data_IF_777266121101
#
_entry.id   IF_777266121101
#
_cell.length_a   1.000
_cell.length_b   1.000
_cell.length_c   1.000
_cell.angle_alpha   90.00
_cell.angle_beta   90.00
_cell.angle_gamma   90.00
#
_symmetry.space_group_name_H-M   'P 1'
#
loop_
_entity.id
_entity.type
_entity.pdbx_description
1 polymer ?
#
# COMPACT_ATOMS: atom_id res chain seq x y z
N UNK A 1 17.46 12.98 6.11
CA UNK A 1 17.45 13.34 4.67
C UNK A 1 17.79 12.30 4.08
N UNK A 2 16.92 11.13 3.68
CA UNK A 2 16.10 9.99 2.54
C UNK A 2 16.39 10.02 1.87
N UNK A 3 16.60 11.08 0.82
CA UNK A 3 15.56 11.56 -0.34
C UNK A 3 16.84 11.27 -1.72
N UNK A 4 18.15 11.93 -1.27
CA UNK A 4 18.50 11.49 -2.53
C UNK A 4 19.51 9.78 -3.58
N UNK A 5 19.12 8.65 -2.58
CA UNK A 5 19.50 7.66 -2.53
C UNK A 5 17.82 6.68 -3.19
N UNK A 6 17.16 7.07 -3.45
CA UNK A 6 16.13 6.45 -3.40
C UNK A 6 15.67 6.71 -5.00
N UNK A 7 16.24 7.99 -5.37
CA UNK A 7 16.55 8.87 -6.69
C UNK A 7 17.20 7.96 -7.77
N UNK A 8 18.39 7.48 -7.56
CA UNK A 8 19.17 6.90 -8.14
C UNK A 8 18.48 5.17 -8.53
N UNK A 9 17.79 4.56 -7.85
CA UNK A 9 16.78 3.23 -7.77
C UNK A 9 16.21 3.06 -8.97
N UNK A 10 15.50 4.85 -9.49
CA UNK A 10 14.49 5.59 -10.51
C UNK A 10 15.30 5.70 -12.01
N UNK A 11 17.09 5.34 -12.14
CA UNK A 11 17.71 5.41 -13.31
C UNK A 11 16.69 4.83 -14.37
N UNK A 12 15.89 4.88 -14.72
CA UNK A 12 15.33 4.08 -16.01
C UNK A 12 14.02 4.97 -16.78
N UNK A 13 13.55 6.01 -16.56
CA UNK A 13 12.39 7.34 -17.01
C UNK A 13 11.42 6.27 -17.22
N UNK A 14 10.24 6.53 -18.09
CA UNK A 14 8.78 6.37 -18.24
C UNK A 14 9.21 4.70 -18.17
N UNK A 15 9.73 4.18 -19.30
CA UNK A 15 9.96 2.59 -19.65
C UNK A 15 9.95 1.59 -18.30
N UNK A 16 10.31 2.67 -16.78
CA UNK A 16 10.32 1.54 -15.53
C UNK A 16 9.09 1.37 -14.68
N UNK A 17 8.07 2.29 -15.52
CA UNK A 17 6.93 2.03 -14.43
C UNK A 17 5.93 0.63 -14.72
N UNK A 18 6.61 0.16 -16.16
CA UNK A 18 6.15 -1.19 -16.38
C UNK A 18 7.00 -2.00 -15.58
N UNK A 19 6.32 -2.87 -14.29
CA UNK A 19 6.81 -3.92 -13.85
C UNK A 19 7.06 -5.55 -14.49
N UNK A 20 8.42 -5.29 -15.51
CA UNK A 20 8.53 -6.52 -16.23
C UNK A 20 8.61 -7.44 -15.41
N UNK A 21 8.06 -8.82 -15.77
CA UNK A 21 8.06 -9.79 -15.36
C UNK A 21 9.03 -10.45 -16.21
N UNK A 22 9.81 -11.31 -15.39
CA UNK A 22 11.14 -12.44 -16.01
C UNK A 22 10.41 -12.78 -17.24
N UNK A 23 9.29 -12.84 -17.83
CA UNK A 23 8.28 -13.09 -18.67
C UNK A 23 8.02 -11.86 -19.39
N UNK A 24 8.26 -11.03 -19.62
CA UNK A 24 8.00 -9.80 -20.81
C UNK A 24 6.64 -9.49 -20.22
N UNK A 25 6.22 -9.88 -18.97
CA UNK A 25 4.67 -9.54 -19.18
C UNK A 25 5.20 -8.11 -18.36
N UNK A 26 3.64 -7.15 -18.79
CA UNK A 26 4.05 -5.89 -18.63
C UNK A 26 3.13 -5.71 -17.00
N UNK A 27 3.43 -5.59 -15.96
CA UNK A 27 2.93 -5.91 -14.90
C UNK A 27 2.71 -4.40 -14.84
N UNK A 28 1.22 -4.08 -13.94
CA UNK A 28 0.45 -2.90 -13.93
C UNK A 28 1.64 -2.22 -13.10
N UNK A 29 1.56 -0.52 -13.34
CA UNK A 29 2.53 0.38 -12.85
C UNK A 29 2.49 0.77 -11.61
N UNK A 30 3.76 0.26 -10.77
CA UNK A 30 3.67 0.46 -9.29
C UNK A 30 3.63 2.26 -8.93
N UNK A 31 2.75 2.33 -8.03
CA UNK A 31 2.48 3.55 -7.29
C UNK A 31 2.69 3.48 -6.07
N UNK A 32 4.03 4.47 -5.92
CA UNK A 32 3.98 4.07 -4.50
C UNK A 32 3.28 5.54 -3.50
N UNK A 33 3.28 4.99 -2.09
CA UNK A 33 2.73 6.68 -1.30
C UNK A 33 3.73 6.49 -0.39
N UNK A 34 4.05 7.85 -0.81
CA UNK A 34 5.27 8.57 0.54
C UNK A 34 4.79 9.63 1.26
N UNK A 35 4.97 9.14 2.83
CA UNK A 35 4.49 10.19 3.82
C UNK A 35 5.84 9.98 4.57
N UNK A 36 5.31 11.49 5.54
CA UNK A 36 6.28 11.49 6.47
C UNK A 36 5.57 11.33 7.83
N UNK A 37 6.30 10.65 8.85
CA UNK A 37 5.71 10.75 10.53
C UNK A 37 6.15 11.46 10.90
N UNK A 38 6.39 12.64 11.94
CA UNK A 38 6.40 13.96 12.70
C UNK A 38 6.40 13.29 14.33
N UNK A 39 5.59 12.26 14.91
CA UNK A 39 5.71 11.35 15.63
C UNK A 39 5.76 10.04 16.11
N UNK A 40 7.15 9.12 16.43
CA UNK A 40 6.62 7.70 16.24
C UNK A 40 5.30 7.13 17.13
N UNK A 41 4.98 7.86 17.88
CA UNK A 41 3.71 7.47 18.72
C UNK A 41 2.78 7.23 17.69
N UNK A 42 2.32 8.11 16.83
CA UNK A 42 1.72 8.31 15.71
C UNK A 42 1.68 7.40 14.44
N UNK A 43 2.92 6.80 14.20
CA UNK A 43 3.39 5.99 13.12
C UNK A 43 2.19 4.85 12.83
N UNK A 44 1.28 4.06 13.95
CA UNK A 44 0.39 3.34 13.37
C UNK A 44 -0.69 3.69 13.03
N UNK A 45 -0.86 4.96 13.42
CA UNK A 45 -2.26 5.70 12.86
C UNK A 45 -2.06 6.10 11.82
N UNK A 46 -0.89 6.86 11.04
CA UNK A 46 -0.11 7.42 9.80
C UNK A 46 -0.31 6.61 9.07
N UNK A 47 0.32 5.29 9.48
CA UNK A 47 0.20 3.84 8.11
C UNK A 47 -1.15 3.32 8.07
N UNK A 48 -2.07 3.41 8.76
CA UNK A 48 -3.28 3.20 8.71
C UNK A 48 -3.94 3.70 8.00
N UNK A 49 -4.10 5.17 7.94
CA UNK A 49 -4.61 6.37 7.10
C UNK A 49 -4.44 6.35 5.62
N UNK A 50 -3.20 6.58 5.94
CA UNK A 50 -2.17 6.09 3.91
C UNK A 50 -2.47 4.87 3.22
N UNK A 51 -2.61 4.02 3.55
CA UNK A 51 -3.12 2.87 3.25
C UNK A 51 -4.38 2.17 3.19
N UNK A 52 -4.96 2.95 4.16
CA UNK A 52 -6.45 3.20 3.65
C UNK A 52 -7.04 3.72 2.07
N UNK A 53 -6.18 5.43 2.14
CA UNK A 53 -6.03 6.48 0.94
C UNK A 53 -5.54 5.31 -0.22
N UNK A 54 -4.38 4.52 -0.07
CA UNK A 54 -4.18 3.46 -1.24
C UNK A 54 -5.46 3.17 -1.91
N UNK A 55 -5.74 2.49 -0.72
CA UNK A 55 -7.02 1.44 -1.31
C UNK A 55 -8.09 2.05 -1.76
N UNK A 56 -8.38 3.39 -1.59
CA UNK A 56 -9.28 4.35 -2.26
C UNK A 56 -8.93 4.93 -3.58
N UNK A 57 -7.68 4.96 -3.32
CA UNK A 57 -7.04 5.05 -5.15
C UNK A 57 -7.06 3.43 -5.73
N UNK A 58 -6.86 2.92 -5.36
CA UNK A 58 -6.94 1.40 -6.24
C UNK A 58 -8.51 1.30 -6.75
N UNK A 59 -9.23 1.55 -5.45
CA UNK A 59 -11.35 1.45 -6.11
C UNK A 59 -11.41 2.68 -6.68
N UNK A 60 -10.92 3.76 -6.91
CA UNK A 60 -11.04 4.96 -7.87
C UNK A 60 -10.38 4.22 -9.31
N UNK A 61 -9.23 3.87 -9.34
CA UNK A 61 -8.41 3.17 -10.36
C UNK A 61 -9.18 2.31 -11.24
N UNK A 62 -9.35 1.12 -10.30
CA UNK A 62 -10.40 0.33 -11.07
C UNK A 62 -11.69 -0.60 -10.57
N UNK A 63 -12.00 0.74 -11.21
CA UNK A 63 -13.78 0.43 -10.67
C UNK A 63 -14.45 -1.17 -10.67
N UNK A 64 -14.38 -1.93 -11.71
CA UNK A 64 -14.34 -2.97 -12.07
C UNK A 64 -14.23 -3.93 -11.54
N UNK A 65 -12.70 -3.73 -10.37
CA UNK A 65 -11.71 -4.69 -9.85
C UNK A 65 -12.09 -5.00 -8.60
N UNK A 66 -13.16 -5.96 -8.81
CA UNK A 66 -13.56 -7.05 -7.26
C UNK A 66 -12.49 -7.53 -6.63
N UNK A 67 -11.86 -6.57 -5.45
CA UNK A 67 -10.83 -6.92 -4.51
C UNK A 67 -11.34 -7.78 -3.26
N UNK A 68 -12.57 -8.30 -3.27
CA UNK A 68 -12.61 -8.96 -2.25
C UNK A 68 -12.17 -10.21 -1.85
N UNK A 69 -11.63 -10.38 -0.63
CA UNK A 69 -10.88 -11.44 -0.10
C UNK A 69 -9.33 -12.11 -1.60
N UNK A 70 -9.38 -11.10 -2.50
CA UNK A 70 -8.27 -10.80 -3.16
C UNK A 70 -6.90 -9.85 -2.77
N UNK A 71 -7.17 -8.95 -2.04
CA UNK A 71 -6.10 -8.42 -1.32
C UNK A 71 -5.33 -8.73 0.03
N UNK A 72 -4.03 -9.24 -0.72
CA UNK A 72 -3.01 -9.29 0.86
C UNK A 72 -2.06 -7.75 1.01
N UNK A 73 -2.33 -7.29 2.33
CA UNK A 73 -0.88 -6.40 2.50
C UNK A 73 0.01 -7.18 2.97
N UNK A 74 1.18 -6.78 2.34
CA UNK A 74 2.43 -7.23 3.36
C UNK A 74 2.86 -6.17 4.48
N UNK A 75 3.06 -6.56 5.65
CA UNK A 75 3.83 -6.21 6.17
C UNK A 75 5.47 -6.47 6.98
N UNK A 76 5.86 -5.59 7.32
CA UNK A 76 7.90 -6.09 7.57
C UNK A 76 7.65 -6.65 9.04
N UNK A 77 6.82 -7.08 9.96
CA UNK A 77 6.67 -7.55 11.41
C UNK A 77 5.13 -8.10 11.88
N UNK A 78 4.96 -9.66 12.53
CA UNK A 78 4.01 -9.55 12.78
C UNK A 78 3.56 -8.46 14.11
N UNK A 79 4.81 -8.02 15.02
CA UNK A 79 4.46 -7.14 16.12
C UNK A 79 3.49 -5.88 14.93
N UNK A 80 4.04 -5.34 14.42
CA UNK A 80 3.42 -3.95 13.93
C UNK A 80 2.49 -4.56 13.06
N UNK A 81 2.11 -5.80 12.60
CA UNK A 81 0.98 -5.78 12.00
C UNK A 81 -0.15 -6.22 13.22
N UNK A 82 -0.07 -6.81 14.53
CA UNK A 82 -0.68 -7.19 15.32
C UNK A 82 -1.57 -5.40 15.99
N UNK A 83 -0.41 -4.75 15.90
CA UNK A 83 -0.60 -2.95 16.69
C UNK A 83 -1.89 -2.37 15.29
N UNK A 84 -1.35 -2.73 14.51
CA UNK A 84 -1.77 -1.63 13.01
C UNK A 84 -3.31 -2.48 12.86
N UNK A 85 -3.40 -3.62 13.34
CA UNK A 85 -4.95 -4.56 12.82
C UNK A 85 -6.08 -3.77 12.89
N UNK A 86 -6.35 -3.19 14.73
CA UNK A 86 -6.94 -2.68 15.00
C UNK A 86 -7.60 -1.67 14.36
N UNK A 87 -6.72 -0.75 14.34
CA UNK A 87 -6.84 0.38 13.48
C UNK A 87 -7.37 0.38 12.52
N UNK A 88 -6.64 -0.44 11.60
CA UNK A 88 -6.47 -0.42 10.03
C UNK A 88 -8.12 -1.01 9.44
N UNK A 89 -8.35 -2.08 10.49
CA UNK A 89 -9.42 -3.29 10.18
C UNK A 89 -11.23 -2.03 10.74
N UNK A 90 -11.12 -0.98 11.75
CA UNK A 90 -11.56 -0.41 12.26
C UNK A 90 -12.26 0.67 11.08
N UNK A 91 -11.12 1.69 10.72
CA UNK A 91 -11.19 2.75 9.25
C UNK A 91 -11.62 1.62 8.09
N UNK A 92 -11.07 0.30 7.52
CA UNK A 92 -12.17 -0.07 6.11
C UNK A 92 -13.15 -0.59 6.72
N UNK A 93 -13.85 -1.23 7.98
CA UNK A 93 -15.12 -1.36 7.83
C UNK A 93 -16.26 0.05 7.77
N UNK A 94 -15.42 1.26 8.20
CA UNK A 94 -16.27 2.57 7.93
C UNK A 94 -16.02 2.85 6.86
N UNK A 95 -15.04 2.61 6.10
CA UNK A 95 -14.95 3.28 4.36
C UNK A 95 -14.94 2.57 3.36
N UNK A 96 -14.85 0.93 3.27
CA UNK A 96 -15.15 0.22 2.61
C UNK A 96 -15.74 -1.42 3.33
N UNK A 97 -16.89 -1.40 3.62
CA UNK A 97 -17.55 -2.39 4.59
C UNK A 97 -17.71 -3.90 3.26
N UNK A 98 -17.75 -3.69 1.81
CA UNK A 98 -17.93 -4.73 1.28
C UNK A 98 -16.66 -5.14 0.94
N UNK A 99 -15.31 -5.04 1.66
CA UNK A 99 -13.72 -5.50 1.59
C UNK A 99 -13.40 -6.53 2.79
N UNK A 100 -13.03 -7.57 2.27
CA UNK A 100 -12.52 -8.64 3.11
C UNK A 100 -10.61 -8.46 2.91
N UNK A 101 -10.14 -7.70 4.27
CA UNK A 101 -8.38 -7.73 3.77
C UNK A 101 -7.81 -8.80 4.61
N UNK A 102 -6.69 -9.57 4.00
CA UNK A 102 -6.03 -10.04 5.17
C UNK A 102 -4.40 -9.42 4.88
N UNK A 103 -4.21 -9.51 6.25
CA UNK A 103 -2.60 -9.05 6.53
C UNK A 103 -1.82 -10.14 6.66
N UNK A 104 -1.25 -9.97 5.90
CA UNK A 104 0.34 -10.51 6.09
C UNK A 104 1.61 -10.27 6.52
N UNK A 105 2.27 -10.88 7.31
CA UNK A 105 3.55 -10.78 7.96
C UNK A 105 4.59 -11.96 7.76
#
# INVERSE_FOLDING_TARGET
RIVAGAMAFQLGGEEKLLTRCHHESTGPPLKSFLFDIDEPAQAVDAYAHHTLRALQHVRATFPTLKLHNRLAIVLPDAKFAESLRPCLMGLLRSAIPEWRVRLTS
#
